data_IF_935032879453
#
_entry.id   IF_935032879453
#
_cell.length_a   1.000
_cell.length_b   1.000
_cell.length_c   1.000
_cell.angle_alpha   90.00
_cell.angle_beta   90.00
_cell.angle_gamma   90.00
#
_symmetry.space_group_name_H-M   'P 1'
#
loop_
_entity.id
_entity.type
_entity.pdbx_description
1 polymer ?
#
# COMPACT_ATOMS: atom_id res chain seq x y z
N UNK A 1 -3.12 44.38 16.10
CA UNK A 1 -3.21 43.30 15.79
C UNK A 1 -4.15 42.06 16.42
N UNK A 2 -5.17 42.63 16.17
CA UNK A 2 -5.86 41.07 16.86
C UNK A 2 -6.11 40.07 15.70
N UNK A 3 -5.58 38.77 16.17
CA UNK A 3 -5.52 37.61 15.13
C UNK A 3 -6.82 36.71 15.36
N UNK A 4 -7.50 37.03 14.29
CA UNK A 4 -8.55 36.17 13.85
C UNK A 4 -8.48 35.01 14.06
N UNK A 5 -9.79 34.56 15.09
CA UNK A 5 -9.58 32.70 15.54
C UNK A 5 -9.78 32.23 14.28
N UNK A 6 -9.43 30.96 14.43
CA UNK A 6 -9.55 29.62 13.22
C UNK A 6 -10.70 29.69 13.28
N UNK A 7 -11.23 29.71 11.85
CA UNK A 7 -12.24 29.71 10.95
C UNK A 7 -12.84 28.70 10.90
N UNK A 8 -14.05 28.21 11.39
CA UNK A 8 -15.07 26.87 11.43
C UNK A 8 -14.52 25.93 10.95
N UNK A 9 -14.56 25.35 11.32
CA UNK A 9 -14.81 23.78 10.50
C UNK A 9 -15.57 23.60 9.83
N UNK A 10 -15.68 23.57 8.88
CA UNK A 10 -17.04 23.66 8.22
C UNK A 10 -17.91 22.88 8.54
N UNK A 11 -19.14 23.66 8.53
CA UNK A 11 -20.55 22.74 9.07
C UNK A 11 -20.19 21.33 7.87
N UNK A 12 -20.70 20.19 8.27
CA UNK A 12 -20.83 18.71 6.86
C UNK A 12 -22.04 19.27 6.71
N UNK A 13 -22.08 19.94 4.74
CA UNK A 13 -23.12 20.06 4.05
C UNK A 13 -23.37 18.41 3.97
N UNK A 14 -24.60 18.04 3.99
CA UNK A 14 -25.26 16.72 3.62
C UNK A 14 -24.54 15.69 2.58
N UNK A 15 -23.39 15.02 2.76
CA UNK A 15 -22.90 14.27 1.30
C UNK A 15 -23.86 14.15 0.13
N UNK A 16 -23.72 15.25 -1.22
CA UNK A 16 -24.19 14.72 -2.20
C UNK A 16 -23.63 13.70 -3.21
N UNK A 17 -24.46 12.72 -2.70
CA UNK A 17 -24.53 11.40 -3.19
C UNK A 17 -23.87 10.56 -4.63
N UNK A 18 -23.79 11.83 -5.47
CA UNK A 18 -23.38 11.97 -6.79
C UNK A 18 -21.97 12.40 -6.71
N UNK A 19 -21.49 13.67 -6.16
CA UNK A 19 -20.14 13.56 -5.79
C UNK A 19 -19.01 12.55 -4.85
N UNK A 20 -17.88 12.34 -5.68
CA UNK A 20 -17.05 11.91 -4.91
C UNK A 20 -16.35 12.64 -3.94
N UNK A 21 -16.31 12.00 -2.84
CA UNK A 21 -15.76 13.03 -1.27
C UNK A 21 -14.31 12.41 -1.18
N UNK A 22 -13.13 13.12 -1.45
CA UNK A 22 -12.00 13.25 -0.93
C UNK A 22 -11.40 13.43 0.48
N UNK A 23 -11.37 12.88 1.70
CA UNK A 23 -11.70 13.37 2.58
C UNK A 23 -9.91 12.79 3.13
N UNK A 24 -9.24 14.31 3.43
CA UNK A 24 -7.84 14.26 3.78
C UNK A 24 -7.54 14.04 5.31
N UNK A 25 -7.15 13.23 6.03
CA UNK A 25 -6.92 12.95 7.01
C UNK A 25 -5.00 13.16 7.63
N UNK A 26 -5.02 14.18 8.20
CA UNK A 26 -3.50 14.20 8.36
C UNK A 26 -3.03 13.00 9.57
N UNK A 27 -1.91 12.76 9.24
CA UNK A 27 -1.25 11.28 10.11
C UNK A 27 -1.19 11.92 11.86
N UNK A 28 -1.44 10.89 12.83
CA UNK A 28 -1.17 11.53 13.77
C UNK A 28 0.02 11.39 14.45
N UNK A 29 0.15 12.69 15.08
CA UNK A 29 1.59 13.13 15.63
C UNK A 29 2.15 11.98 16.36
N UNK A 30 1.12 11.05 16.90
CA UNK A 30 1.69 10.47 18.52
C UNK A 30 1.65 8.87 17.87
N UNK A 31 1.94 8.33 16.69
CA UNK A 31 2.08 7.17 16.75
C UNK A 31 3.66 6.54 17.14
N UNK A 32 4.76 7.39 17.49
CA UNK A 32 6.11 7.10 17.87
C UNK A 32 5.86 5.80 19.17
N UNK A 33 4.60 5.78 19.85
CA UNK A 33 4.80 4.84 20.98
C UNK A 33 4.89 3.54 20.73
N UNK A 34 4.09 2.93 19.20
CA UNK A 34 4.18 1.71 18.76
C UNK A 34 5.52 1.34 18.14
N UNK A 35 6.73 2.33 17.43
CA UNK A 35 7.53 2.36 17.23
C UNK A 35 8.72 1.37 18.10
N UNK A 36 8.85 2.09 19.10
CA UNK A 36 10.16 1.51 20.08
C UNK A 36 9.53 0.28 20.45
N UNK A 37 8.50 -1.12 20.86
CA UNK A 37 8.30 -2.33 21.18
C UNK A 37 8.44 -3.02 19.87
N UNK A 38 7.98 -2.34 19.13
CA UNK A 38 7.88 -3.25 17.34
C UNK A 38 9.72 -3.50 16.75
N UNK A 39 10.45 -2.15 17.32
CA UNK A 39 12.01 -2.42 16.84
C UNK A 39 12.60 -2.83 17.79
N UNK A 40 12.65 -3.08 19.33
CA UNK A 40 12.90 -3.61 20.10
C UNK A 40 13.00 -4.87 20.09
N UNK A 41 11.78 -5.83 19.58
CA UNK A 41 11.35 -6.83 19.46
C UNK A 41 12.46 -7.21 17.84
N UNK A 42 11.99 -6.55 17.33
CA UNK A 42 12.40 -6.69 15.86
C UNK A 42 13.93 -7.05 15.65
N UNK A 43 14.81 -6.38 16.75
CA UNK A 43 16.38 -6.54 16.80
C UNK A 43 16.80 -7.03 17.91
N UNK A 44 15.67 -7.48 18.84
CA UNK A 44 16.47 -8.83 19.64
C UNK A 44 15.97 -10.22 19.12
N UNK A 45 15.36 -10.06 18.00
CA UNK A 45 15.29 -11.69 17.63
C UNK A 45 16.22 -11.97 16.66
N UNK A 46 16.75 -11.11 16.28
CA UNK A 46 18.30 -11.35 14.67
C UNK A 46 19.07 -11.41 15.50
N UNK A 47 19.22 -11.06 17.09
CA UNK A 47 20.68 -10.98 17.84
C UNK A 47 20.34 -12.36 18.75
N UNK A 48 19.41 -12.83 19.43
CA UNK A 48 19.43 -14.02 19.37
C UNK A 48 19.50 -14.94 18.34
N UNK A 49 18.76 -15.35 17.63
CA UNK A 49 19.13 -16.04 16.13
C UNK A 49 20.80 -15.65 15.74
N UNK A 50 21.93 -14.73 15.82
CA UNK A 50 22.99 -14.79 15.62
C UNK A 50 23.66 -15.56 16.98
N UNK A 51 23.42 -15.28 18.07
CA UNK A 51 23.95 -15.81 18.91
C UNK A 51 23.63 -17.69 19.10
N UNK A 52 22.78 -18.03 19.15
CA UNK A 52 22.28 -19.16 19.13
C UNK A 52 23.04 -20.00 17.51
N UNK A 53 23.71 -18.79 16.52
CA UNK A 53 24.55 -19.48 15.08
C UNK A 53 26.12 -19.91 15.82
N UNK A 54 26.58 -18.92 16.50
CA UNK A 54 27.72 -18.46 17.15
C UNK A 54 28.19 -19.27 18.39
N UNK A 55 27.43 -19.93 19.09
CA UNK A 55 26.82 -21.00 20.20
C UNK A 55 25.88 -21.76 20.02
N UNK A 56 26.60 -23.19 19.27
CA UNK A 56 25.29 -24.08 18.87
C UNK A 56 25.52 -25.25 19.91
N UNK A 57 25.36 -24.56 21.40
CA UNK A 57 24.99 -25.74 22.18
C UNK A 57 23.33 -25.92 22.38
N UNK A 58 22.95 -27.33 23.11
CA UNK A 58 21.33 -27.26 23.32
C UNK A 58 20.62 -26.20 24.11
N UNK A 59 21.31 -25.86 25.01
CA UNK A 59 21.19 -24.87 25.97
C UNK A 59 20.89 -23.26 25.41
N UNK A 60 21.53 -23.19 24.41
CA UNK A 60 21.59 -21.95 24.04
C UNK A 60 20.15 -21.73 22.93
N UNK A 61 19.85 -22.54 22.28
CA UNK A 61 18.73 -22.90 21.74
C UNK A 61 17.28 -22.49 22.21
N UNK A 62 17.55 -23.80 23.63
CA UNK A 62 16.29 -23.61 24.52
C UNK A 62 16.22 -22.09 24.81
N UNK A 63 16.85 -21.54 25.18
CA UNK A 63 17.17 -20.33 25.89
C UNK A 63 16.81 -19.05 24.73
N UNK A 64 17.05 -18.91 23.03
CA UNK A 64 17.07 -18.65 22.52
C UNK A 64 15.00 -19.02 22.06
N UNK A 65 14.52 -19.82 21.71
CA UNK A 65 13.40 -20.09 22.07
C UNK A 65 12.60 -19.92 22.80
N UNK A 66 12.47 -19.85 23.85
CA UNK A 66 12.39 -19.37 25.50
C UNK A 66 11.87 -17.83 25.53
N UNK A 67 12.92 -17.07 25.11
CA UNK A 67 12.87 -15.82 24.80
C UNK A 67 12.08 -14.60 23.55
N UNK A 68 12.13 -15.95 22.37
CA UNK A 68 11.13 -15.93 21.19
C UNK A 68 9.95 -16.03 22.12
N UNK A 69 9.66 -16.80 22.17
CA UNK A 69 8.14 -17.40 22.46
C UNK A 69 7.57 -16.75 23.69
N UNK A 70 8.56 -16.23 24.63
CA UNK A 70 7.94 -15.02 25.75
C UNK A 70 8.05 -13.80 25.57
N UNK A 71 8.20 -13.05 24.52
CA UNK A 71 8.84 -11.72 23.51
C UNK A 71 7.51 -11.89 22.72
N UNK A 72 7.25 -12.90 21.50
CA UNK A 72 6.54 -13.01 20.71
C UNK A 72 4.67 -13.35 20.38
N UNK A 73 4.88 -14.38 21.73
CA UNK A 73 3.04 -14.52 22.25
C UNK A 73 2.70 -13.59 22.37
N UNK A 74 2.91 -12.54 23.91
CA UNK A 74 2.16 -11.45 24.00
C UNK A 74 1.93 -10.36 23.21
N UNK A 75 2.56 -10.20 22.02
CA UNK A 75 2.46 -9.37 20.66
C UNK A 75 1.46 -9.92 19.64
N UNK A 76 1.11 -11.50 19.99
CA UNK A 76 0.36 -11.96 18.55
C UNK A 76 -0.87 -11.90 19.74
N UNK A 77 -1.02 -12.31 20.64
CA UNK A 77 -1.81 -11.75 21.90
C UNK A 77 -2.69 -10.67 21.61
N UNK A 78 -1.73 -9.86 22.17
CA UNK A 78 -1.97 -8.06 21.77
C UNK A 78 -2.72 -7.75 20.77
N UNK A 79 -2.12 -7.99 19.45
CA UNK A 79 -2.24 -8.17 18.06
C UNK A 79 -3.81 -8.25 17.98
N UNK A 80 -3.96 -9.84 18.23
CA UNK A 80 -5.54 -10.10 17.63
C UNK A 80 -6.65 -9.24 18.78
N UNK A 81 -6.13 -9.37 19.74
CA UNK A 81 -7.22 -8.76 20.79
C UNK A 81 -7.11 -7.01 20.39
N UNK A 82 -6.58 -6.44 20.15
CA UNK A 82 -6.54 -5.25 19.31
C UNK A 82 -7.56 -5.49 18.31
N UNK A 83 -7.15 -6.18 16.90
CA UNK A 83 -7.91 -5.91 16.85
C UNK A 83 -9.22 -6.24 16.21
N UNK A 84 -9.55 -7.60 17.50
CA UNK A 84 -10.57 -7.71 17.95
C UNK A 84 -11.95 -6.71 18.41
N UNK A 85 -11.21 -5.93 19.40
CA UNK A 85 -11.47 -4.49 19.68
C UNK A 85 -11.78 -3.30 18.88
N UNK A 86 -11.03 -3.32 18.17
CA UNK A 86 -11.15 -2.28 16.82
C UNK A 86 -12.63 -2.68 15.81
N UNK A 87 -12.59 -3.44 15.51
CA UNK A 87 -13.44 -4.43 15.21
C UNK A 87 -15.28 -4.18 15.73
N UNK A 88 -15.28 -3.84 17.00
CA UNK A 88 -16.37 -4.07 17.91
C UNK A 88 -16.30 -2.42 18.19
N UNK A 89 -15.28 -1.73 18.17
CA UNK A 89 -15.41 -0.23 18.27
C UNK A 89 -16.23 0.42 16.74
N UNK A 90 -15.22 -0.19 15.92
CA UNK A 90 -16.23 0.47 14.64
C UNK A 90 -17.32 -0.10 13.86
N UNK A 91 -17.74 -1.30 14.40
CA UNK A 91 -19.01 -1.70 14.06
C UNK A 91 -20.13 -0.90 15.00
N UNK A 92 -19.63 -0.75 16.38
CA UNK A 92 -20.76 0.11 17.31
C UNK A 92 -21.04 1.54 16.94
N UNK A 93 -19.40 2.38 16.24
CA UNK A 93 -19.98 3.38 15.90
C UNK A 93 -20.54 3.65 15.01
N UNK A 94 -20.62 3.19 13.62
CA UNK A 94 -21.22 3.14 12.40
C UNK A 94 -22.06 2.88 12.33
N UNK A 95 -23.30 1.60 13.69
CA UNK A 95 -24.54 1.26 13.73
C UNK A 95 -25.08 1.86 14.63
N UNK A 96 -24.45 2.81 15.40
CA UNK A 96 -25.49 3.91 16.54
C UNK A 96 -25.37 5.56 15.61
N UNK A 97 -24.36 5.64 14.93
CA UNK A 97 -24.07 7.23 14.43
C UNK A 97 -24.50 7.15 12.62
N UNK A 98 -25.34 7.07 12.53
CA UNK A 98 -25.22 6.99 10.45
C UNK A 98 -24.69 8.55 10.04
N UNK A 99 -24.23 9.22 10.99
CA UNK A 99 -23.49 10.45 10.50
C UNK A 99 -22.28 10.51 11.16
N UNK A 100 -21.83 9.37 11.88
CA UNK A 100 -20.41 9.51 12.29
C UNK A 100 -19.08 10.04 11.72
N UNK A 101 -18.59 10.98 12.59
CA UNK A 101 -17.01 11.48 11.56
C UNK A 101 -15.97 10.45 11.87
N UNK A 102 -15.83 9.88 10.16
CA UNK A 102 -15.16 9.24 10.07
C UNK A 102 -13.54 9.79 10.06
N UNK A 103 -13.61 11.03 10.20
CA UNK A 103 -12.06 11.84 10.44
C UNK A 103 -11.85 11.29 12.19
N UNK A 104 -12.75 11.11 12.97
CA UNK A 104 -12.55 10.68 13.91
C UNK A 104 -12.52 9.04 14.55
N UNK A 105 -13.14 8.23 13.59
CA UNK A 105 -12.39 7.26 13.93
C UNK A 105 -11.53 6.61 12.81
N UNK A 106 -10.85 7.39 12.24
CA UNK A 106 -9.42 7.44 11.57
C UNK A 106 -8.71 7.69 12.48
N UNK A 107 -9.07 9.12 13.15
CA UNK A 107 -7.64 9.62 14.57
C UNK A 107 -7.84 8.73 15.59
N UNK A 108 -8.67 7.85 15.94
CA UNK A 108 -9.09 6.76 16.66
C UNK A 108 -7.68 5.81 16.46
N UNK A 109 -8.29 5.02 15.06
CA UNK A 109 -7.57 4.08 14.47
C UNK A 109 -6.32 3.98 14.70
N UNK A 110 -5.78 5.82 13.67
CA UNK A 110 -4.40 5.56 14.16
C UNK A 110 -3.56 6.32 15.26
N UNK A 111 -4.46 6.75 15.99
CA UNK A 111 -3.58 6.66 17.60
C UNK A 111 -3.77 5.42 18.32
N UNK A 112 -4.54 4.16 18.09
CA UNK A 112 -4.40 2.63 18.80
C UNK A 112 -3.72 1.82 18.30
N UNK A 113 -3.82 2.50 16.64
CA UNK A 113 -2.75 1.34 16.11
C UNK A 113 -1.68 1.76 15.08
N UNK A 114 -0.30 1.03 15.34
CA UNK A 114 0.43 1.32 14.69
C UNK A 114 0.97 0.36 13.41
N UNK A 115 1.45 0.88 12.28
CA UNK A 115 2.42 -0.10 11.29
C UNK A 115 1.04 -1.38 10.32
N UNK A 116 1.12 -2.64 10.62
CA UNK A 116 0.18 -3.49 9.98
C UNK A 116 -1.06 -3.41 10.64
N UNK A 117 -1.09 -3.35 12.29
CA UNK A 117 -2.47 -3.27 12.52
C UNK A 117 -3.13 -2.36 12.21
N UNK A 118 -2.95 -1.29 11.69
CA UNK A 118 -3.40 0.23 11.42
C UNK A 118 -3.68 -0.26 9.75
N UNK A 119 -3.30 -0.69 8.99
CA UNK A 119 -3.24 -1.56 7.92
C UNK A 119 -4.65 -2.43 7.79
N UNK A 120 -4.65 -3.22 9.07
CA UNK A 120 -5.71 -4.19 9.02
C UNK A 120 -7.80 -3.09 9.90
N UNK A 121 -6.98 -2.33 10.72
CA UNK A 121 -8.28 -1.59 11.07
C UNK A 121 -8.67 -0.50 9.51
N UNK A 122 -7.90 -0.23 8.91
CA UNK A 122 -8.45 0.57 7.73
C UNK A 122 -9.06 -0.63 6.95
N UNK A 123 -8.66 -1.65 6.85
CA UNK A 123 -9.27 -2.85 5.81
C UNK A 123 -10.86 -2.76 6.51
N UNK A 124 -10.89 -3.46 7.49
CA UNK A 124 -11.91 -3.64 8.68
C UNK A 124 -12.86 -2.18 8.05
N UNK A 125 -12.23 -0.96 8.29
CA UNK A 125 -13.15 0.34 7.94
C UNK A 125 -13.46 0.39 6.71
N UNK A 126 -12.70 0.25 5.56
CA UNK A 126 -12.91 0.25 4.04
C UNK A 126 -14.43 -0.46 3.82
N UNK A 127 -14.77 -1.89 4.39
CA UNK A 127 -15.23 -2.55 4.39
C UNK A 127 -16.87 -2.03 4.86
N UNK A 128 -16.65 -1.96 5.98
CA UNK A 128 -17.71 -0.62 7.32
C UNK A 128 -18.41 0.29 5.99
N UNK A 129 -17.55 0.42 5.36
CA UNK A 129 -18.10 1.85 4.57
C UNK A 129 -19.07 1.92 3.44
N UNK A 130 -18.64 0.07 3.06
CA UNK A 130 -19.05 0.20 1.74
C UNK A 130 -20.20 -0.36 2.20
N UNK A 131 -20.56 -1.39 3.08
CA UNK A 131 -21.59 -2.50 3.59
C UNK A 131 -22.53 -1.23 4.35
N UNK A 132 -22.32 -0.06 4.95
CA UNK A 132 -23.01 1.20 5.88
C UNK A 132 -23.45 1.89 4.39
N UNK A 133 -22.98 1.84 3.05
CA UNK A 133 -24.38 2.53 1.87
C UNK A 133 -22.86 4.33 1.83
N UNK A 134 -22.00 4.11 2.54
CA UNK A 134 -21.19 5.12 2.32
C UNK A 134 -20.34 5.35 1.07
N UNK A 135 -20.24 4.22 0.17
CA UNK A 135 -19.90 4.50 -1.44
C UNK A 135 -19.81 5.42 -2.23
N UNK A 136 -18.51 5.86 -2.62
CA UNK A 136 -17.81 6.94 -3.34
C UNK A 136 -17.08 8.07 -2.57
N UNK A 137 -16.98 7.01 -1.14
CA UNK A 137 -16.07 8.11 -0.28
C UNK A 137 -14.65 7.66 -0.75
N UNK A 138 -13.43 8.57 -0.54
CA UNK A 138 -12.62 8.18 -1.20
C UNK A 138 -11.60 9.00 -0.14
N UNK A 139 -10.91 8.13 0.55
CA UNK A 139 -9.87 8.81 1.79
C UNK A 139 -8.84 8.50 1.85
N UNK A 140 -7.75 9.76 1.96
CA UNK A 140 -6.12 9.81 2.01
C UNK A 140 -6.05 10.12 3.30
N UNK A 141 -5.34 8.52 3.62
CA UNK A 141 -4.88 8.93 5.07
C UNK A 141 -3.05 9.02 5.15
N UNK A 142 -2.79 10.23 5.71
CA UNK A 142 -1.69 10.21 6.35
C UNK A 142 -0.67 11.11 5.46
N UNK A 143 -1.29 11.85 4.42
CA UNK A 143 -1.07 12.71 3.53
C UNK A 143 -0.76 13.95 4.61
N UNK A 144 0.57 15.11 4.64
CA UNK A 144 -0.17 16.41 5.35
C UNK A 144 -1.13 17.11 4.05
N UNK A 145 -2.32 17.61 4.42
CA UNK A 145 -2.62 18.82 3.51
C UNK A 145 -2.05 19.46 3.10
N UNK A 146 -1.24 20.25 3.29
CA UNK A 146 0.07 20.97 2.41
C UNK A 146 0.81 20.40 1.18
N UNK A 147 0.86 19.02 1.95
CA UNK A 147 1.69 18.01 0.79
C UNK A 147 0.94 17.21 -0.08
N UNK A 148 -0.68 17.31 -0.30
CA UNK A 148 -1.31 16.03 -1.03
C UNK A 148 -1.41 17.10 -1.91
N UNK A 149 -1.19 16.77 -3.23
CA UNK A 149 -1.71 17.78 -4.40
C UNK A 149 -3.00 17.58 -4.99
N UNK A 150 -3.24 18.50 -5.02
CA UNK A 150 -4.67 18.49 -6.13
C UNK A 150 -4.68 17.36 -6.92
N UNK A 151 -5.78 16.95 -6.82
CA UNK A 151 -6.30 15.20 -7.68
C UNK A 151 -7.09 15.55 -8.28
N UNK A 152 -6.10 16.24 -9.88
CA UNK A 152 -7.46 16.57 -11.08
C UNK A 152 -7.43 15.36 -11.55
N UNK A 153 -9.12 14.84 -12.18
CA UNK A 153 -9.57 14.00 -12.64
C UNK A 153 -9.03 13.81 -13.58
N UNK A 154 -9.05 12.38 -14.15
CA UNK A 154 -8.97 11.85 -16.06
C UNK A 154 -9.90 12.26 -16.43
N UNK A 155 -9.97 13.24 -17.42
CA UNK A 155 -11.56 13.48 -17.88
C UNK A 155 -11.78 12.41 -19.33
N UNK A 156 -10.81 11.98 -19.77
CA UNK A 156 -10.88 11.05 -20.92
C UNK A 156 -11.37 9.55 -20.54
N UNK A 157 -12.09 9.10 -21.38
CA UNK A 157 -12.26 8.01 -21.52
C UNK A 157 -11.10 7.00 -22.21
N UNK A 158 -10.33 5.30 -21.16
CA UNK A 158 -9.37 4.76 -21.74
C UNK A 158 -9.58 3.85 -20.68
N UNK A 159 -8.65 2.63 -21.98
CA UNK A 159 -8.73 1.30 -21.78
C UNK A 159 -7.88 1.07 -20.16
N UNK A 160 -8.36 -0.40 -19.47
CA UNK A 160 -7.63 -0.64 -18.00
C UNK A 160 -5.88 -1.17 -18.48
N UNK A 161 -5.45 -0.34 -17.46
CA UNK A 161 -4.06 -0.02 -17.56
C UNK A 161 -3.54 -0.65 -16.56
N UNK A 162 -2.29 -1.40 -16.42
CA UNK A 162 -1.94 -2.04 -15.25
C UNK A 162 -1.23 -1.24 -14.33
N UNK A 163 -1.81 -1.13 -12.79
CA UNK A 163 -1.03 -0.28 -11.65
C UNK A 163 0.14 -0.61 -11.26
N UNK A 164 1.22 -0.16 -12.42
CA UNK A 164 2.24 -0.28 -12.12
C UNK A 164 3.40 1.00 -13.34
N UNK A 165 3.80 1.78 -12.64
CA UNK A 165 4.51 3.18 -12.46
C UNK A 165 5.81 2.93 -13.78
N UNK A 166 6.32 1.35 -13.86
CA UNK A 166 6.98 1.17 -14.92
C UNK A 166 6.43 0.62 -16.20
N UNK A 167 4.96 0.20 -15.95
CA UNK A 167 4.56 0.00 -17.48
C UNK A 167 4.35 1.10 -18.79
N UNK A 168 4.66 1.06 -19.89
CA UNK A 168 4.67 1.96 -20.69
C UNK A 168 3.32 2.44 -21.37
N UNK A 169 2.15 1.87 -21.03
CA UNK A 169 0.68 2.00 -21.10
C UNK A 169 0.23 3.49 -20.19
N UNK A 170 1.15 3.38 -18.81
CA UNK A 170 0.27 4.07 -17.96
C UNK A 170 1.57 5.37 -17.99
N UNK A 171 2.66 5.15 -18.63
CA UNK A 171 3.20 6.34 -18.44
C UNK A 171 2.72 7.37 -20.28
N UNK A 172 1.93 6.02 -21.44
CA UNK A 172 1.51 7.01 -21.84
C UNK A 172 -0.02 7.68 -22.26
N UNK A 173 -0.33 7.05 -20.58
CA UNK A 173 -1.89 7.85 -20.12
C UNK A 173 -1.17 8.82 -19.59
N UNK A 174 -0.08 8.88 -18.75
CA UNK A 174 0.47 10.11 -17.85
C UNK A 174 0.39 11.42 -19.00
N UNK A 175 1.47 11.01 -19.91
CA UNK A 175 1.71 11.82 -20.74
C UNK A 175 0.31 12.59 -21.45
N UNK A 176 -0.46 11.50 -21.96
CA UNK A 176 -1.99 11.97 -22.66
C UNK A 176 -2.69 12.90 -21.76
N UNK A 177 -2.27 13.03 -20.11
CA UNK A 177 -3.06 13.51 -19.89
C UNK A 177 -2.44 14.99 -19.31
N UNK A 178 -1.14 15.16 -18.99
CA UNK A 178 -0.32 15.90 -19.11
C UNK A 178 -0.75 16.76 -20.10
N UNK A 179 -0.82 16.56 -21.02
CA UNK A 179 -0.65 17.24 -22.65
C UNK A 179 -1.93 18.34 -22.80
N UNK A 180 -3.08 17.51 -22.26
CA UNK A 180 -4.03 18.08 -22.25
C UNK A 180 -4.50 18.96 -20.97
N UNK A 181 -3.82 19.16 -19.97
CA UNK A 181 -3.31 20.01 -19.04
C UNK A 181 -2.69 21.45 -19.61
N UNK A 182 -1.65 21.05 -19.81
CA UNK A 182 -0.51 22.07 -20.07
C UNK A 182 -0.41 22.70 -21.68
N UNK A 183 -1.76 22.79 -22.47
CA UNK A 183 -2.23 23.52 -22.92
C UNK A 183 -1.92 24.86 -23.61
N UNK A 184 -1.43 25.68 -22.55
CA UNK A 184 -0.89 27.33 -22.71
C UNK A 184 0.68 27.20 -22.10
N UNK A 185 1.18 26.60 -21.29
CA UNK A 185 2.42 27.30 -20.53
C UNK A 185 3.63 26.00 -20.12
N UNK A 186 4.11 25.41 -20.91
CA UNK A 186 5.45 24.44 -20.18
C UNK A 186 6.45 24.00 -21.07
N UNK A 187 7.48 24.43 -20.78
CA UNK A 187 8.27 23.62 -21.92
C UNK A 187 8.67 22.00 -21.52
N UNK A 188 8.75 21.05 -22.56
CA UNK A 188 8.64 19.62 -22.09
C UNK A 188 10.30 19.10 -21.62
N UNK A 189 10.42 19.20 -20.27
CA UNK A 189 10.90 18.81 -19.34
C UNK A 189 11.51 16.94 -19.56
N UNK A 190 12.23 16.37 -21.16
CA UNK A 190 11.74 15.08 -21.46
C UNK A 190 11.89 13.90 -20.18
N UNK A 191 11.17 13.79 -19.41
CA UNK A 191 11.70 12.27 -18.40
C UNK A 191 11.60 11.42 -19.47
N UNK A 192 11.08 11.24 -20.60
CA UNK A 192 11.15 10.29 -21.47
C UNK A 192 12.31 9.26 -21.59
N UNK A 193 13.26 9.83 -21.27
CA UNK A 193 14.88 8.88 -21.33
C UNK A 193 15.25 8.15 -20.34
N UNK A 194 14.40 7.88 -18.95
CA UNK A 194 14.47 7.07 -18.34
C UNK A 194 14.58 6.01 -18.77
N UNK A 195 15.31 4.67 -18.77
CA UNK A 195 15.54 3.74 -19.34
C UNK A 195 14.20 2.57 -18.54
N UNK A 196 13.49 1.69 -18.93
CA UNK A 196 12.59 1.18 -18.17
C UNK A 196 12.64 0.31 -16.99
N UNK A 197 14.17 -0.17 -16.83
CA UNK A 197 15.09 -0.86 -16.18
C UNK A 197 15.23 -0.05 -14.62
N UNK A 198 15.42 1.32 -14.86
CA UNK A 198 15.42 2.12 -13.61
C UNK A 198 14.48 2.45 -13.12
N UNK A 199 13.63 2.53 -13.81
CA UNK A 199 12.16 2.88 -13.08
C UNK A 199 11.71 1.78 -12.31
N UNK A 200 11.77 0.40 -12.70
CA UNK A 200 11.10 -1.01 -12.44
C UNK A 200 12.05 -1.64 -11.02
N UNK A 201 12.81 -0.57 -11.02
CA UNK A 201 13.92 -0.56 -9.68
C UNK A 201 13.34 -0.12 -8.73
N UNK A 202 13.39 1.33 -9.08
CA UNK A 202 13.23 2.44 -8.26
C UNK A 202 12.00 2.21 -7.74
N UNK A 203 11.06 1.81 -8.33
CA UNK A 203 9.80 1.44 -7.64
C UNK A 203 9.43 0.14 -6.57
N UNK A 204 10.73 -1.09 -7.46
CA UNK A 204 10.82 -2.32 -6.16
C UNK A 204 11.63 -1.59 -4.81
N UNK A 205 12.20 -0.54 -4.73
CA UNK A 205 13.24 0.19 -3.82
C UNK A 205 11.85 0.68 -2.88
N UNK A 206 10.91 1.40 -3.56
CA UNK A 206 10.11 2.27 -2.45
C UNK A 206 8.96 1.44 -2.11
N UNK A 207 8.68 0.26 -2.89
CA UNK A 207 7.91 -0.15 -1.74
C UNK A 207 8.41 -1.27 -0.90
N UNK A 208 8.17 -0.90 0.75
CA UNK A 208 8.81 -0.74 2.01
C UNK A 208 9.26 -2.42 1.84
N UNK A 209 9.61 -3.63 0.77
CA UNK A 209 10.52 -4.68 1.46
C UNK A 209 11.35 -4.57 0.50
N UNK A 210 11.92 -3.68 -0.63
CA UNK A 210 12.98 -3.08 -1.26
C UNK A 210 14.37 -2.94 -1.08
N UNK A 211 14.12 -1.78 0.42
CA UNK A 211 15.34 -1.36 1.23
C UNK A 211 15.87 -2.48 2.12
N UNK A 212 15.71 -3.64 2.71
CA UNK A 212 15.59 -4.63 3.78
C UNK A 212 16.18 -5.69 3.35
N UNK A 213 15.44 -6.18 1.37
CA UNK A 213 15.73 -7.33 1.15
C UNK A 213 17.43 -6.87 0.34
N UNK A 214 17.28 -5.68 -0.02
CA UNK A 214 18.56 -5.33 -0.97
C UNK A 214 19.95 -5.30 0.12
N UNK A 215 19.87 -4.64 1.51
CA UNK A 215 20.42 -4.81 2.14
C UNK A 215 21.12 -6.26 2.35
N UNK A 216 19.94 -7.04 2.52
CA UNK A 216 19.73 -8.63 2.59
C UNK A 216 20.97 -9.19 1.94
N UNK A 217 20.46 -8.91 0.75
CA UNK A 217 21.40 -9.69 -0.65
C UNK A 217 22.40 -8.83 -0.98
N UNK A 218 22.96 -7.59 -0.21
CA UNK A 218 24.42 -7.10 -0.15
C UNK A 218 25.31 -7.58 0.58
N UNK A 219 24.44 -8.33 1.77
CA UNK A 219 25.38 -8.28 2.68
C UNK A 219 25.90 -10.02 2.30
N UNK A 220 24.97 -10.92 2.13
CA UNK A 220 24.85 -11.94 1.41
C UNK A 220 26.48 -11.89 0.09
N UNK A 221 25.89 -10.99 -0.91
CA UNK A 221 27.06 -11.09 -1.39
C UNK A 221 28.19 -10.45 -1.32
N UNK A 222 27.90 -9.60 -0.19
CA UNK A 222 30.04 -9.39 0.52
C UNK A 222 30.43 -10.13 1.44
N UNK A 223 29.62 -11.48 2.01
CA UNK A 223 30.21 -12.49 2.33
C UNK A 223 30.40 -13.46 1.66
N UNK A 224 29.94 -13.83 0.63
CA UNK A 224 30.25 -15.03 -0.80
C UNK A 224 31.48 -14.02 -1.41
N UNK A 225 31.75 -12.91 -1.56
CA UNK A 225 32.98 -11.99 -2.53
C UNK A 225 33.76 -12.64 -1.01
N UNK A 226 33.89 -12.06 0.03
CA UNK A 226 34.87 -12.31 1.23
C UNK A 226 35.00 -13.56 1.14
N UNK A 227 34.87 -14.64 1.10
CA UNK A 227 34.67 -15.86 0.79
C UNK A 227 35.66 -16.76 -0.04
N UNK A 228 35.17 -15.59 -2.02
CA UNK A 228 35.42 -16.10 -2.74
C UNK A 228 36.63 -16.03 -2.97
N UNK A 229 37.12 -14.16 -2.16
CA UNK A 229 38.56 -14.03 -2.01
C UNK A 229 39.53 -14.98 -1.24
N UNK A 230 39.00 -15.23 0.05
CA UNK A 230 39.66 -15.75 0.69
C UNK A 230 40.18 -17.37 0.33
N UNK A 231 39.43 -17.76 -0.64
CA UNK A 231 39.85 -19.48 -0.65
C UNK A 231 40.43 -19.26 -2.35
N UNK A 232 40.22 -18.30 -3.33
CA UNK A 232 40.74 -17.98 -4.62
C UNK A 232 39.53 -18.98 -5.40
N UNK A 233 38.85 -19.33 -4.76
CA UNK A 233 37.39 -19.91 -5.87
C UNK A 233 35.81 -19.17 -5.81
N UNK A 234 35.34 -19.17 -6.89
CA UNK A 234 34.29 -18.61 -6.83
C UNK A 234 33.05 -19.22 -5.83
N UNK A 235 32.60 -18.40 -4.77
CA UNK A 235 31.87 -18.45 -3.41
C UNK A 235 30.29 -19.63 -4.14
N UNK A 236 29.88 -20.50 -3.97
CA UNK A 236 28.15 -20.78 -4.73
C UNK A 236 27.51 -19.83 -3.57
N UNK A 237 27.67 -19.20 -2.85
CA UNK A 237 26.49 -18.09 -2.20
C UNK A 237 26.47 -17.07 -2.84
N UNK A 238 27.98 -16.46 -3.33
CA UNK A 238 28.10 -15.51 -4.13
C UNK A 238 27.31 -15.23 -5.66
N UNK A 239 26.88 -16.45 -5.92
CA UNK A 239 26.08 -16.78 -7.19
C UNK A 239 24.48 -16.62 -6.74
N UNK A 240 24.62 -17.20 -5.76
CA UNK A 240 23.03 -17.32 -5.30
C UNK A 240 22.22 -15.50 -4.98
N UNK A 241 23.37 -15.25 -4.08
CA UNK A 241 23.24 -13.70 -3.34
C UNK A 241 22.65 -12.67 -4.85
N UNK A 242 23.35 -12.54 -5.89
CA UNK A 242 23.58 -12.16 -6.93
C UNK A 242 22.31 -12.42 -7.98
N UNK A 243 22.43 -13.78 -7.71
CA UNK A 243 20.90 -14.51 -8.61
C UNK A 243 19.43 -13.71 -7.85
N UNK A 244 19.20 -13.65 -6.56
CA UNK A 244 18.33 -13.70 -5.84
C UNK A 244 18.22 -12.20 -6.29
N UNK A 245 19.20 -11.14 -6.13
CA UNK A 245 19.38 -9.69 -6.29
C UNK A 245 18.82 -8.95 -7.34
N UNK A 246 19.17 -9.76 -8.23
CA UNK A 246 18.57 -10.03 -9.62
C UNK A 246 17.26 -10.03 -9.58
N UNK A 247 16.60 -10.90 -9.50
CA UNK A 247 15.34 -11.87 -9.26
C UNK A 247 14.43 -10.70 -8.28
N UNK A 248 15.06 -10.00 -7.16
CA UNK A 248 14.12 -8.74 -6.53
C UNK A 248 13.96 -7.91 -7.38
N UNK A 249 15.08 -7.14 -8.27
CA UNK A 249 14.77 -6.41 -8.71
C UNK A 249 14.21 -6.06 -9.90
N UNK A 250 14.39 -7.46 -10.86
CA UNK A 250 13.70 -7.35 -11.53
C UNK A 250 11.73 -8.08 -11.68
N UNK A 251 12.14 -8.69 -10.90
CA UNK A 251 10.93 -9.84 -10.58
C UNK A 251 9.68 -9.49 -9.36
N UNK A 252 10.04 -8.64 -8.35
CA UNK A 252 9.33 -8.29 -7.23
C UNK A 252 8.23 -8.21 -7.71
N UNK A 253 7.65 -7.06 -8.84
CA UNK A 253 6.39 -6.63 -9.22
C UNK A 253 5.71 -7.63 -10.02
N UNK A 254 6.34 -8.77 -10.04
CA UNK A 254 5.78 -9.75 -11.40
C UNK A 254 5.99 -11.22 -10.89
N UNK A 255 6.50 -11.04 -9.82
CA UNK A 255 6.05 -12.50 -8.76
C UNK A 255 4.79 -12.55 -7.92
N UNK A 256 3.89 -11.31 -8.21
CA UNK A 256 2.77 -11.22 -7.94
C UNK A 256 2.00 -12.22 -8.81
N UNK A 257 2.03 -11.79 -9.84
CA UNK A 257 1.48 -13.06 -11.45
C UNK A 257 1.92 -14.48 -10.92
N UNK A 258 3.07 -14.79 -10.87
CA UNK A 258 3.36 -15.93 -10.56
C UNK A 258 3.01 -16.77 -8.88
N UNK A 259 2.57 -16.02 -8.02
CA UNK A 259 2.64 -16.40 -6.75
C UNK A 259 0.68 -16.59 -6.50
N UNK A 260 -0.30 -15.99 -7.86
CA UNK A 260 -1.50 -15.67 -7.17
C UNK A 260 -1.54 -14.65 -6.51
N UNK A 261 -1.66 -13.73 -6.65
CA UNK A 261 -1.64 -12.44 -6.20
C UNK A 261 -2.52 -11.49 -7.04
N UNK A 262 -3.39 -10.78 -6.44
CA UNK A 262 -4.24 -9.84 -7.51
C UNK A 262 -3.31 -8.59 -8.34
N UNK A 263 -3.32 -8.58 -9.38
CA UNK A 263 -2.93 -7.65 -10.66
C UNK A 263 -4.38 -6.47 -10.53
N UNK A 264 -3.69 -5.73 -10.16
CA UNK A 264 -4.28 -4.45 -10.21
C UNK A 264 -4.30 -3.60 -11.57
N UNK A 265 -5.85 -2.81 -11.95
CA UNK A 265 -5.78 -2.51 -13.34
C UNK A 265 -6.65 -0.71 -12.92
N UNK A 266 -5.61 0.17 -13.89
CA UNK A 266 -6.50 1.74 -12.93
C UNK A 266 -7.86 1.57 -14.33
N UNK A 267 -8.97 2.17 -14.20
CA UNK A 267 -9.58 2.24 -15.06
C UNK A 267 -10.73 3.77 -14.88
N UNK A 268 -10.88 4.49 -15.80
CA UNK A 268 -12.25 5.63 -15.59
C UNK A 268 -13.14 5.04 -14.53
N UNK A 269 -13.14 6.01 -13.59
CA UNK A 269 -14.19 5.75 -12.20
C UNK A 269 -13.94 4.81 -11.52
N UNK A 270 -13.06 4.05 -11.73
CA UNK A 270 -13.16 2.97 -10.88
C UNK A 270 -11.52 2.54 -10.43
N UNK A 271 -11.14 0.87 -10.26
CA UNK A 271 -9.97 0.27 -10.13
C UNK A 271 -10.91 -1.43 -10.63
N UNK A 272 -10.30 -2.22 -11.28
CA UNK A 272 -9.79 -3.44 -11.87
C UNK A 272 -8.84 -4.31 -10.68
N UNK A 273 -9.27 -5.48 -10.62
CA UNK A 273 -8.55 -5.93 -9.46
C UNK A 273 -8.83 -7.62 -10.53
N UNK A 274 -7.83 -8.35 -11.26
CA UNK A 274 -8.01 -9.38 -11.57
C UNK A 274 -7.29 -10.43 -10.21
N UNK A 275 -8.36 -11.27 -9.80
CA UNK A 275 -7.61 -12.63 -8.82
C UNK A 275 -7.31 -13.57 -9.56
N UNK A 276 -6.08 -14.38 -9.82
CA UNK A 276 -5.46 -15.68 -10.01
C UNK A 276 -5.95 -16.30 -9.02
N UNK A 277 -6.56 -17.41 -8.82
CA UNK A 277 -6.24 -18.04 -8.75
C UNK A 277 -5.63 -18.95 -8.29
N UNK A 278 -4.93 -19.37 -6.77
CA UNK A 278 -4.21 -20.78 -6.75
C UNK A 278 -4.35 -21.91 -7.60
N UNK A 279 -5.03 -22.65 -8.17
CA UNK A 279 -5.37 -22.78 -9.49
C UNK A 279 -5.58 -21.71 -10.60
N UNK A 280 -4.75 -21.43 -11.72
CA UNK A 280 -4.40 -20.82 -12.91
C UNK A 280 -5.65 -20.76 -13.29
N UNK A 281 -7.11 -21.77 -13.24
CA UNK A 281 -7.98 -22.16 -14.30
C UNK A 281 -8.93 -20.80 -13.79
N UNK A 282 -9.31 -20.37 -12.69
CA UNK A 282 -10.06 -19.06 -12.20
C UNK A 282 -9.55 -18.38 -11.75
N UNK A 283 -9.83 -17.37 -12.83
CA UNK A 283 -9.64 -16.00 -13.17
C UNK A 283 -10.83 -14.95 -12.61
N UNK A 284 -10.50 -13.93 -11.62
CA UNK A 284 -11.63 -13.66 -11.25
C UNK A 284 -11.40 -12.06 -11.36
N UNK A 285 -12.44 -11.45 -12.22
CA UNK A 285 -12.25 -10.13 -12.33
C UNK A 285 -13.22 -9.34 -11.58
N UNK A 286 -12.93 -8.55 -10.89
CA UNK A 286 -13.42 -7.46 -9.35
C UNK A 286 -13.67 -6.13 -10.65
N UNK A 287 -14.42 -5.39 -10.90
CA UNK A 287 -14.67 -4.32 -10.59
C UNK A 287 -15.14 -3.39 -9.97
N UNK A 288 -14.01 -2.59 -9.22
CA UNK A 288 -14.65 -1.70 -7.98
C UNK A 288 -15.12 -0.48 -8.76
N UNK A 289 -16.76 -0.02 -9.42
CA UNK A 289 -17.05 1.46 -9.42
C UNK A 289 -16.86 2.35 -7.96
N UNK A 290 -16.86 3.37 -8.29
CA UNK A 290 -16.66 4.36 -7.19
C UNK A 290 -17.95 4.72 -6.60
N UNK A 291 -19.05 4.61 -7.41
CA UNK A 291 -20.26 4.85 -7.23
C UNK A 291 -20.88 3.24 -5.85
N UNK A 292 -20.16 2.26 -6.19
CA UNK A 292 -20.79 1.57 -5.06
C UNK A 292 -19.48 0.60 -4.39
N UNK A 293 -18.41 1.36 -4.45
CA UNK A 293 -17.54 1.32 -3.48
C UNK A 293 -16.84 1.99 -3.15
N UNK A 294 -16.24 2.13 -1.40
CA UNK A 294 -14.84 2.93 -1.25
C UNK A 294 -13.97 2.49 -0.94
N UNK A 295 -12.84 3.93 -0.89
CA UNK A 295 -11.36 3.65 -1.19
C UNK A 295 -10.61 4.20 -0.15
N UNK A 296 -9.84 3.83 0.55
CA UNK A 296 -8.39 4.23 1.22
C UNK A 296 -7.17 4.49 0.46
N UNK A 297 -6.54 5.28 0.70
CA UNK A 297 -5.55 5.34 0.44
C UNK A 297 -4.40 5.64 1.61
N UNK A 298 -3.47 5.03 2.09
CA UNK A 298 -3.06 5.21 3.18
C UNK A 298 -1.47 5.32 2.74
N UNK A 299 -0.70 6.43 3.34
CA UNK A 299 0.67 6.99 2.93
C UNK A 299 1.12 6.10 4.19
N UNK A 300 1.84 5.23 3.83
CA UNK A 300 3.25 4.04 4.73
C UNK A 300 4.38 4.70 4.85
N UNK A 301 5.21 4.57 5.19
CA UNK A 301 7.29 4.88 5.54
C UNK A 301 7.60 4.43 4.13
N UNK A 302 8.50 5.12 3.70
CA UNK A 302 9.48 5.36 2.45
C UNK A 302 8.82 5.31 1.22
N UNK A 303 7.35 6.23 1.19
CA UNK A 303 7.10 6.72 0.09
C UNK A 303 5.77 5.50 -1.03
N UNK A 304 5.83 4.35 -0.08
CA UNK A 304 4.81 3.71 -0.64
C UNK A 304 3.52 3.86 0.24
N UNK A 305 2.39 3.70 -0.49
CA UNK A 305 1.32 3.50 -0.16
C UNK A 305 0.28 2.33 -0.24
N UNK A 306 -0.64 2.11 1.05
CA UNK A 306 -1.19 1.02 1.20
C UNK A 306 -2.77 1.62 0.39
N UNK A 307 -3.52 0.51 -0.36
CA UNK A 307 -4.00 1.33 -0.80
C UNK A 307 -5.55 -0.18 -0.49
N UNK A 308 -6.34 0.10 -0.14
CA UNK A 308 -7.49 -0.69 -0.13
C UNK A 308 -9.08 -0.08 -0.34
N UNK A 309 -9.55 -1.18 -1.05
CA UNK A 309 -11.06 -1.32 -2.18
C UNK A 309 -11.68 -1.88 -1.58
N UNK A 310 -13.38 -1.56 -1.16
CA UNK A 310 -14.13 -2.97 -0.62
C UNK A 310 -15.56 -2.00 -1.52
N UNK A 311 -16.23 -3.07 -1.87
CA UNK A 311 -17.81 -2.98 -2.29
C UNK A 311 -18.49 -3.92 -1.09
N UNK A 312 -20.10 -4.29 -1.36
CA UNK A 312 -20.60 -4.55 -0.29
C UNK A 312 -20.38 -6.38 -0.41
N UNK A 313 -19.78 -6.79 -1.43
CA UNK A 313 -19.10 -8.24 -1.32
C UNK A 313 -17.61 -8.64 -1.31
N UNK A 314 -17.11 -7.92 -1.30
CA UNK A 314 -15.87 -8.33 -1.78
C UNK A 314 -14.72 -6.89 -1.07
N UNK A 315 -13.24 -7.47 -1.02
CA UNK A 315 -12.27 -6.22 -0.81
C UNK A 315 -11.00 -6.62 -0.94
N UNK A 316 -10.08 -6.09 -1.51
CA UNK A 316 -9.14 -5.97 -2.13
C UNK A 316 -7.90 -4.57 -1.09
N UNK A 317 -6.84 -5.41 -1.30
CA UNK A 317 -5.74 -4.66 -0.59
C UNK A 317 -4.53 -4.89 -1.59
N UNK A 318 -3.95 -4.08 -1.86
CA UNK A 318 -2.43 -3.79 -1.78
C UNK A 318 -1.48 -2.52 -1.72
N UNK A 319 -0.05 -3.23 -1.99
CA UNK A 319 0.98 -1.83 -1.90
C UNK A 319 1.54 -1.27 -3.01
N UNK A 320 1.15 0.21 -3.29
CA UNK A 320 2.13 0.72 -4.61
C UNK A 320 2.83 2.12 -4.16
N UNK A 321 3.28 2.75 -5.29
CA UNK A 321 4.47 3.55 -4.94
C UNK A 321 3.34 5.06 -4.94
N UNK A 322 3.72 6.00 -4.71
CA UNK A 322 2.92 7.75 -4.30
C UNK A 322 2.87 7.65 -5.94
N UNK A 323 3.53 7.40 -7.01
CA UNK A 323 3.10 7.86 -7.98
C UNK A 323 1.85 7.18 -8.91
N UNK A 324 1.95 5.97 -8.29
CA UNK A 324 0.99 4.83 -8.54
C UNK A 324 -0.57 5.10 -7.91
N UNK A 325 -0.39 5.71 -6.61
CA UNK A 325 -1.70 6.26 -5.84
C UNK A 325 -2.17 7.30 -6.55
N UNK A 326 -1.15 8.53 -7.01
CA UNK A 326 -1.59 9.61 -7.90
C UNK A 326 -2.53 9.27 -8.89
N UNK A 327 -2.01 8.42 -9.54
CA UNK A 327 -2.51 7.84 -10.97
C UNK A 327 -4.30 7.53 -10.69
N UNK A 328 -4.05 6.44 -9.61
CA UNK A 328 -4.82 5.66 -9.29
C UNK A 328 -6.21 6.40 -8.64
N UNK A 329 -5.83 7.28 -7.88
CA UNK A 329 -6.78 8.52 -7.43
C UNK A 329 -7.38 9.49 -8.37
N UNK A 330 -6.48 10.16 -9.63
CA UNK A 330 -7.11 10.89 -10.64
C UNK A 330 -8.01 9.78 -11.52
N UNK A 331 -8.06 8.22 -11.60
CA UNK A 331 -8.88 7.64 -12.41
C UNK A 331 -9.78 7.24 -11.86
N UNK A 332 -9.97 6.63 -9.88
CA UNK A 332 -10.99 6.80 -9.00
C UNK A 332 -11.67 7.91 -9.33
N UNK A 333 -11.10 9.13 -9.34
CA UNK A 333 -12.17 10.37 -8.99
C UNK A 333 -12.63 11.14 -10.73
N UNK A 334 -12.54 9.67 -11.69
CA UNK A 334 -13.07 10.49 -13.21
C UNK A 334 -14.04 10.42 -13.07
N UNK A 335 -14.86 11.55 -13.92
CA UNK A 335 -16.03 11.59 -14.35
C UNK A 335 -17.04 10.55 -14.85
N UNK A 336 -15.89 9.84 -16.28
CA UNK A 336 -16.26 8.60 -16.70
C UNK A 336 -16.68 7.47 -15.82
N UNK A 337 -17.69 6.87 -16.23
CA UNK A 337 -18.36 5.56 -15.55
C UNK A 337 -17.22 4.37 -16.06
N UNK A 338 -16.84 3.47 -14.92
CA UNK A 338 -16.25 2.43 -15.55
C UNK A 338 -16.40 1.51 -16.77
N UNK A 339 -15.86 0.66 -17.50
CA UNK A 339 -16.05 0.11 -18.94
C UNK A 339 -16.63 -1.24 -17.96
N UNK A 340 -17.81 -1.77 -18.90
CA UNK A 340 -18.54 -2.83 -18.32
C UNK A 340 -17.15 -4.02 -18.47
N UNK A 341 -18.01 -5.13 -17.54
CA UNK A 341 -17.14 -6.17 -17.27
C UNK A 341 -17.25 -7.34 -18.45
N UNK A 342 -17.89 -6.99 -19.58
CA UNK A 342 -17.85 -7.94 -20.71
C UNK A 342 -16.86 -6.83 -21.95
N UNK A 343 -16.89 -5.98 -21.99
CA UNK A 343 -15.62 -5.15 -22.29
C UNK A 343 -14.03 -5.59 -21.98
N UNK A 344 -14.02 -5.94 -20.19
CA UNK A 344 -12.59 -6.59 -20.15
C UNK A 344 -12.16 -8.33 -20.70
N UNK A 345 -12.85 -8.80 -21.21
CA UNK A 345 -12.67 -9.80 -21.40
C UNK A 345 -11.38 -10.15 -21.90
N UNK A 346 -10.89 -9.43 -22.99
CA UNK A 346 -9.44 -9.21 -23.31
C UNK A 346 -8.58 -9.32 -22.06
N UNK A 347 -8.97 -9.27 -20.97
CA UNK A 347 -7.71 -9.35 -19.76
C UNK A 347 -7.84 -10.46 -19.10
N UNK A 348 -9.08 -12.26 -19.50
CA UNK A 348 -9.39 -13.34 -18.82
C UNK A 348 -7.66 -13.80 -19.72
#
# INVERSE_FOLDING_TARGET
>A
MMSEPPTDAGVATDPDPGKPQLIDVPPPWTSWHWVVPVTAVAAVIPVCLLTAVWWPEPTTWKLVTAIVVVIALPLVVYYHVSELRSRKYLNKVLSSEPHADFVDLLKYGAKCHGGAALIGFLQDMVCALAQHGYVGTTIRHGMFPHQAPAIDPIPVNFEARPLDEADESVIALEEAVDDLQDSDEAEPESTATRAPLARRARRNFALGGGCLSTGIYSMMILMGLWDSTANGRIAPMLIVGIGWMMLHLFMAGGLGSVFGYAQWFVVPGGVLVRDTGRRAKDVCLHVYDRRESALIVHRMRAGSCAVLVADADSHHRTTITRHEATLLLRAWLSPVPPPPVEQLTDLM
#
